data_IF_095730864099
#
_entry.id   IF_095730864099
#
_cell.length_a   1.000
_cell.length_b   1.000
_cell.length_c   1.000
_cell.angle_alpha   90.00
_cell.angle_beta   90.00
_cell.angle_gamma   90.00
#
_symmetry.space_group_name_H-M   'P 1'
#
loop_
_entity.id
_entity.type
_entity.pdbx_description
1 polymer ?
#
# COMPACT_ATOMS: atom_id res chain seq x y z
N UNK A 1 34.69 -27.64 -76.22
CA UNK A 1 35.13 -28.35 -75.08
C UNK A 1 35.10 -26.99 -73.56
N UNK A 2 33.56 -27.03 -72.85
CA UNK A 2 32.91 -25.71 -71.93
C UNK A 2 33.42 -26.79 -70.39
N UNK A 3 34.13 -26.22 -69.47
CA UNK A 3 34.31 -26.56 -68.64
C UNK A 3 33.32 -25.91 -67.46
N UNK A 4 32.28 -26.54 -67.35
CA UNK A 4 31.02 -25.96 -66.17
C UNK A 4 32.18 -25.90 -65.17
N UNK A 5 32.14 -24.56 -63.98
CA UNK A 5 32.66 -24.58 -62.39
C UNK A 5 31.36 -24.80 -61.34
N UNK A 6 31.36 -25.79 -60.77
CA UNK A 6 30.31 -25.37 -59.82
C UNK A 6 29.84 -24.01 -59.07
N UNK A 7 29.22 -23.57 -58.94
CA UNK A 7 28.84 -22.07 -58.38
C UNK A 7 28.04 -22.34 -56.65
N UNK A 8 27.90 -23.98 -56.71
CA UNK A 8 26.72 -23.95 -55.71
C UNK A 8 27.19 -24.31 -54.10
N UNK A 9 28.09 -24.37 -53.80
CA UNK A 9 28.89 -24.89 -52.68
C UNK A 9 29.47 -23.70 -51.58
N UNK A 10 29.05 -22.72 -52.02
CA UNK A 10 29.67 -21.42 -51.04
C UNK A 10 28.67 -20.49 -50.51
N UNK A 11 27.11 -20.95 -51.28
CA UNK A 11 26.49 -20.38 -50.42
C UNK A 11 25.56 -20.45 -49.75
N UNK A 12 25.82 -22.17 -49.63
CA UNK A 12 25.16 -22.71 -48.60
C UNK A 12 25.80 -22.81 -47.25
N UNK A 13 26.90 -22.63 -46.93
CA UNK A 13 28.03 -22.17 -46.17
C UNK A 13 27.75 -20.87 -44.83
N UNK A 14 27.60 -19.71 -45.50
CA UNK A 14 26.83 -18.65 -45.29
C UNK A 14 25.97 -18.74 -44.82
N UNK A 15 24.93 -19.18 -45.37
CA UNK A 15 23.63 -19.14 -44.32
C UNK A 15 23.25 -20.20 -43.49
N UNK A 16 24.34 -20.79 -43.24
CA UNK A 16 23.95 -21.75 -41.75
C UNK A 16 24.98 -21.40 -40.41
N UNK A 17 26.22 -19.81 -41.16
CA UNK A 17 26.69 -19.22 -40.16
C UNK A 17 25.99 -17.96 -39.75
N UNK A 18 24.99 -17.34 -40.27
CA UNK A 18 24.08 -16.26 -39.84
C UNK A 18 23.16 -16.30 -38.65
N UNK A 19 22.72 -18.15 -39.23
CA UNK A 19 21.46 -18.72 -38.49
C UNK A 19 21.97 -18.85 -36.72
N UNK A 20 23.06 -19.74 -37.10
CA UNK A 20 23.91 -19.70 -35.50
C UNK A 20 23.98 -18.35 -34.80
N UNK A 21 24.32 -18.07 -35.13
CA UNK A 21 24.79 -16.13 -34.82
C UNK A 21 23.62 -15.48 -34.02
N UNK A 22 22.58 -15.31 -35.25
CA UNK A 22 21.37 -14.57 -34.48
C UNK A 22 20.40 -15.66 -33.67
N UNK A 23 20.78 -16.76 -33.42
CA UNK A 23 20.19 -17.74 -32.23
C UNK A 23 20.94 -17.88 -30.92
N UNK A 24 21.95 -17.40 -30.85
CA UNK A 24 22.59 -17.43 -29.58
C UNK A 24 22.79 -15.99 -28.78
N UNK A 25 22.60 -14.78 -29.83
CA UNK A 25 21.76 -13.67 -28.96
C UNK A 25 20.44 -13.75 -28.65
N UNK A 26 19.60 -14.18 -28.98
CA UNK A 26 18.42 -14.43 -27.94
C UNK A 26 17.81 -14.75 -27.11
N UNK A 27 18.97 -15.95 -26.67
CA UNK A 27 18.98 -16.36 -25.21
C UNK A 27 19.55 -15.82 -24.02
N UNK A 28 20.38 -14.97 -24.28
CA UNK A 28 20.88 -13.68 -23.32
C UNK A 28 19.50 -13.07 -22.73
N UNK A 29 18.90 -13.69 -22.09
CA UNK A 29 17.96 -13.14 -21.04
C UNK A 29 18.70 -12.44 -20.09
N UNK A 30 19.30 -11.06 -19.93
CA UNK A 30 19.33 -10.55 -18.90
C UNK A 30 18.95 -11.11 -17.87
N UNK A 31 19.57 -11.73 -16.41
CA UNK A 31 18.32 -12.02 -15.53
C UNK A 31 18.81 -10.57 -14.49
N UNK A 32 17.90 -9.47 -14.61
CA UNK A 32 18.43 -8.34 -13.74
C UNK A 32 17.55 -8.70 -12.27
N UNK A 33 18.81 -8.83 -11.72
CA UNK A 33 18.59 -9.14 -10.11
C UNK A 33 17.36 -8.50 -10.02
N UNK A 34 16.28 -9.43 -9.34
CA UNK A 34 14.68 -8.67 -8.91
C UNK A 34 15.12 -7.30 -8.27
N UNK A 35 14.78 -6.26 -8.16
CA UNK A 35 15.31 -5.23 -7.65
C UNK A 35 14.90 -5.64 -5.95
N UNK A 36 15.06 -5.02 -5.18
CA UNK A 36 14.46 -5.52 -3.69
C UNK A 36 13.34 -4.45 -3.37
N UNK A 37 12.56 -4.59 -3.86
CA UNK A 37 11.32 -3.53 -3.03
C UNK A 37 11.84 -3.27 -1.73
N UNK A 38 11.72 -2.04 -2.02
CA UNK A 38 11.82 -1.54 -0.25
C UNK A 38 10.34 -1.35 0.66
N UNK A 39 10.66 -1.80 1.70
CA UNK A 39 9.53 -1.50 2.60
C UNK A 39 9.09 -0.32 2.60
N UNK A 40 7.54 -0.26 3.17
CA UNK A 40 6.60 0.78 3.20
C UNK A 40 5.97 0.45 4.41
N UNK A 41 6.45 1.74 5.35
CA UNK A 41 5.84 1.80 6.49
C UNK A 41 4.80 3.56 6.26
N UNK A 42 3.36 3.24 6.38
CA UNK A 42 2.47 4.74 6.95
C UNK A 42 1.95 4.45 7.86
N UNK A 43 2.37 5.62 8.73
CA UNK A 43 2.18 5.71 10.15
C UNK A 43 0.79 7.42 10.04
N UNK A 44 -0.57 7.16 10.33
CA UNK A 44 -1.41 8.35 10.74
C UNK A 44 -1.59 8.34 12.26
N UNK A 45 -1.14 9.11 12.75
CA UNK A 45 -1.16 9.76 13.93
C UNK A 45 -3.13 10.52 13.90
N UNK A 46 -3.81 9.93 15.02
CA UNK A 46 -4.89 9.98 15.14
C UNK A 46 -5.33 11.13 16.25
N UNK A 47 -5.95 12.44 15.99
CA UNK A 47 -6.31 13.32 17.18
C UNK A 47 -4.91 14.29 17.60
N UNK A 48 -3.78 14.14 16.54
CA UNK A 48 -2.62 14.88 17.14
C UNK A 48 -2.46 16.21 16.07
N UNK A 49 -2.15 17.10 16.58
CA UNK A 49 -2.02 18.64 15.76
C UNK A 49 0.06 18.61 15.30
N UNK A 50 -0.13 19.32 14.14
CA UNK A 50 1.32 19.10 14.28
C UNK A 50 2.30 20.06 14.82
N UNK A 51 1.92 20.71 15.77
CA UNK A 51 2.46 21.48 16.21
C UNK A 51 2.93 20.74 17.48
N UNK A 52 2.40 19.24 17.94
CA UNK A 52 3.19 18.66 18.73
C UNK A 52 4.40 17.91 18.25
N UNK A 53 5.14 17.95 17.05
CA UNK A 53 5.94 17.29 16.63
C UNK A 53 7.03 18.91 16.28
N UNK A 54 7.92 18.18 16.97
CA UNK A 54 9.87 19.17 16.86
C UNK A 54 9.95 19.94 15.68
N UNK A 55 9.91 18.76 14.89
CA UNK A 55 10.00 19.34 13.43
C UNK A 55 9.00 20.44 12.58
N UNK A 56 8.64 20.51 13.61
CA UNK A 56 7.49 21.93 13.10
C UNK A 56 7.60 22.55 14.33
N UNK A 57 8.35 22.87 15.31
CA UNK A 57 8.52 23.77 16.34
C UNK A 57 7.46 23.74 17.59
N UNK A 58 7.46 22.18 17.88
CA UNK A 58 6.86 22.28 19.31
C UNK A 58 8.26 22.82 20.24
N UNK A 59 7.11 23.13 21.60
CA UNK A 59 7.87 23.47 22.55
C UNK A 59 7.95 22.41 24.02
N UNK A 60 6.75 21.82 23.86
CA UNK A 60 5.77 21.16 24.27
C UNK A 60 6.43 19.82 24.31
N UNK A 61 6.62 19.00 23.35
CA UNK A 61 6.72 18.06 23.17
C UNK A 61 8.26 17.57 22.06
N UNK A 62 8.55 16.23 23.00
CA UNK A 62 9.88 15.81 22.38
C UNK A 62 10.21 14.77 21.57
N UNK A 63 10.41 15.00 20.52
CA UNK A 63 9.94 13.85 19.18
C UNK A 63 11.14 13.68 18.81
N UNK A 64 12.10 13.30 19.08
CA UNK A 64 13.97 13.43 18.71
C UNK A 64 14.04 12.07 17.52
N UNK A 65 13.30 10.82 16.96
CA UNK A 65 13.09 10.11 16.01
C UNK A 65 12.47 10.60 15.05
N UNK A 66 11.13 11.64 15.19
CA UNK A 66 10.45 12.41 14.12
C UNK A 66 11.40 13.29 13.31
N UNK A 67 11.90 14.12 14.37
CA UNK A 67 12.61 15.34 13.81
C UNK A 67 13.87 14.95 13.25
N UNK A 68 14.32 13.64 13.79
CA UNK A 68 15.40 13.04 12.74
C UNK A 68 15.19 12.74 11.78
N UNK A 69 14.07 11.48 11.46
CA UNK A 69 13.07 11.49 9.96
C UNK A 69 12.74 12.36 9.23
N UNK A 70 12.57 13.67 9.73
CA UNK A 70 12.28 15.10 9.23
C UNK A 70 13.59 15.92 8.14
N UNK A 71 14.51 15.55 8.78
CA UNK A 71 16.15 16.25 8.77
C UNK A 71 16.98 15.31 7.48
N UNK A 72 17.08 13.59 7.92
CA UNK A 72 17.63 12.93 7.27
C UNK A 72 16.20 12.72 5.83
N UNK A 73 15.35 12.52 5.43
CA UNK A 73 14.50 12.40 4.51
C UNK A 73 13.85 13.84 4.25
N UNK A 74 12.24 14.24 4.10
CA UNK A 74 11.73 15.68 3.52
C UNK A 74 10.30 15.70 4.26
N UNK A 75 10.77 16.86 4.40
CA UNK A 75 9.62 17.34 5.46
C UNK A 75 8.60 18.52 4.72
N UNK A 76 7.27 18.09 4.58
CA UNK A 76 6.08 18.43 4.01
C UNK A 76 5.83 19.76 4.81
N UNK A 77 5.77 20.87 4.66
CA UNK A 77 5.22 22.01 5.37
C UNK A 77 3.46 22.24 5.16
N UNK A 78 3.32 21.82 3.60
CA UNK A 78 2.15 22.29 3.43
C UNK A 78 1.39 21.04 3.15
N UNK A 79 0.79 19.72 4.19
CA UNK A 79 0.12 18.96 3.69
C UNK A 79 -0.91 18.76 4.47
N UNK A 80 -1.95 18.70 4.46
CA UNK A 80 -3.47 18.85 4.95
C UNK A 80 -4.37 17.53 5.05
N UNK A 81 -4.60 17.33 6.67
CA UNK A 81 -5.43 15.84 6.31
C UNK A 81 -6.86 16.62 6.75
N UNK A 82 -8.12 15.75 6.77
CA UNK A 82 -9.53 16.56 6.83
C UNK A 82 -9.84 16.54 8.41
N UNK A 83 -10.71 17.29 8.61
CA UNK A 83 -11.18 17.76 9.87
C UNK A 83 -10.98 16.88 11.04
N UNK A 84 -12.04 15.85 9.93
CA UNK A 84 -12.40 14.43 10.85
C UNK A 84 -11.21 12.78 10.03
N UNK A 85 -11.46 12.29 11.27
CA UNK A 85 -10.46 11.06 10.87
C UNK A 85 -11.06 10.49 9.88
N UNK A 86 -12.60 9.49 9.82
CA UNK A 86 -13.11 9.02 8.55
C UNK A 86 -12.53 9.96 7.03
N UNK A 87 -13.10 10.77 7.04
CA UNK A 87 -12.54 11.34 5.57
C UNK A 87 -10.69 11.29 5.57
N UNK A 88 -10.38 11.64 6.21
CA UNK A 88 -8.83 11.43 6.05
C UNK A 88 -7.84 9.94 5.73
N UNK A 89 -8.70 9.04 6.27
CA UNK A 89 -8.69 7.65 5.93
C UNK A 89 -9.52 7.19 4.89
N UNK A 90 -10.05 7.36 4.68
CA UNK A 90 -10.99 7.09 3.40
C UNK A 90 -9.86 7.91 2.12
N UNK A 91 -9.53 9.04 2.32
CA UNK A 91 -8.55 9.97 0.84
C UNK A 91 -7.35 8.89 1.29
N UNK A 92 -6.74 8.57 2.18
CA UNK A 92 -5.27 7.54 2.51
C UNK A 92 -5.30 6.40 1.73
N UNK A 93 -6.59 5.73 2.25
CA UNK A 93 -6.52 3.83 1.71
C UNK A 93 -7.08 4.08 0.16
N UNK A 94 -7.54 5.05 0.19
CA UNK A 94 -7.90 5.31 -1.77
C UNK A 94 -7.54 6.13 -2.63
N UNK A 95 -6.62 7.52 -1.84
CA UNK A 95 -5.96 8.22 -2.81
C UNK A 95 -6.54 9.44 -3.57
N UNK A 96 -7.92 8.97 -3.72
CA UNK A 96 -9.42 9.97 -4.09
C UNK A 96 -9.71 10.83 -3.05
N UNK A 97 -10.11 12.10 -3.21
CA UNK A 97 -10.34 13.64 -3.07
C UNK A 97 -11.80 12.88 -2.14
N UNK A 98 -12.25 13.03 -0.97
CA UNK A 98 -13.38 13.05 -0.82
C UNK A 98 -14.99 13.77 -1.26
N UNK A 99 -14.70 14.47 -1.82
CA UNK A 99 -15.51 15.37 -2.39
C UNK A 99 -16.32 14.06 -3.79
N UNK A 100 -15.34 13.44 -4.45
CA UNK A 100 -15.89 12.21 -5.24
C UNK A 100 -15.98 11.09 -4.47
N UNK A 101 -15.79 11.00 -3.05
CA UNK A 101 -15.87 9.11 -2.74
C UNK A 101 -16.06 9.03 -1.06
N UNK A 102 -16.46 10.38 -0.41
CA UNK A 102 -17.03 10.04 0.72
C UNK A 102 -18.35 10.35 1.06
N UNK A 103 -18.89 9.03 1.25
CA UNK A 103 -20.38 8.76 1.28
C UNK A 103 -20.90 9.26 2.38
N UNK A 104 -20.20 9.20 3.83
CA UNK A 104 -20.54 9.00 5.18
C UNK A 104 -19.69 8.72 6.22
N UNK A 105 -19.76 9.29 7.39
CA UNK A 105 -18.90 8.90 8.81
C UNK A 105 -19.02 7.33 9.08
N UNK A 106 -17.82 7.00 8.98
CA UNK A 106 -17.10 5.74 9.43
C UNK A 106 -17.69 4.87 8.19
N UNK A 107 -17.63 5.39 7.08
CA UNK A 107 -17.53 4.28 5.82
C UNK A 107 -16.89 4.70 5.02
N UNK A 108 -16.17 3.77 4.48
CA UNK A 108 -15.46 3.09 3.07
C UNK A 108 -16.40 2.37 2.21
N UNK A 109 -16.76 2.89 0.96
CA UNK A 109 -17.50 1.76 0.32
C UNK A 109 -16.81 0.46 -0.03
N UNK A 110 -17.11 -0.40 -0.47
CA UNK A 110 -16.41 -1.96 -0.17
C UNK A 110 -16.06 -1.71 -1.48
N UNK A 111 -16.73 -1.50 -2.42
CA UNK A 111 -16.17 -1.29 -4.18
C UNK A 111 -14.87 -0.41 -4.09
N UNK A 112 -14.58 0.12 -3.12
CA UNK A 112 -13.52 1.19 -3.87
C UNK A 112 -11.89 0.10 -3.40
N UNK A 113 -11.40 0.93 -4.63
CA UNK A 113 -9.63 -0.01 -4.36
C UNK A 113 -8.90 0.64 -3.76
N UNK A 114 -8.03 0.47 -2.80
CA UNK A 114 -6.92 1.04 -1.71
C UNK A 114 -5.89 0.55 -2.21
N UNK A 115 -5.33 1.19 -1.02
CA UNK A 115 -3.68 1.14 -1.46
C UNK A 115 -3.07 -0.39 -0.70
N UNK A 116 -4.25 -0.88 -0.14
CA UNK A 116 -3.70 -2.27 -0.05
C UNK A 116 -3.88 -2.96 -1.42
N UNK A 117 -4.76 -3.20 -2.25
CA UNK A 117 -5.15 -3.79 -3.80
C UNK A 117 -3.97 -3.36 -4.36
N UNK A 118 -3.29 -2.48 -4.15
CA UNK A 118 -2.51 -1.42 -5.10
C UNK A 118 -0.95 -2.36 -4.77
N UNK A 119 -0.67 -2.31 -3.52
CA UNK A 119 0.92 -3.05 -2.70
C UNK A 119 0.62 -4.44 -3.06
N UNK A 120 -0.62 -4.75 -2.65
CA UNK A 120 -0.89 -6.41 -3.03
C UNK A 120 -0.63 -6.82 -4.38
N UNK A 121 -1.07 -6.08 -5.35
CA UNK A 121 -0.97 -5.98 -6.97
C UNK A 121 0.65 -6.16 -7.38
N UNK A 122 1.04 -5.06 -6.80
CA UNK A 122 2.59 -5.16 -7.04
C UNK A 122 3.42 -6.40 -6.10
N UNK A 123 2.96 -7.02 -5.45
CA UNK A 123 3.67 -8.58 -5.21
C UNK A 123 4.18 -8.05 -3.40
N UNK A 124 3.90 -6.76 -2.80
CA UNK A 124 3.91 -6.50 -1.59
C UNK A 124 3.40 -7.14 -0.58
N UNK A 125 3.49 -8.02 0.52
CA UNK A 125 2.41 -8.36 1.82
C UNK A 125 2.14 -7.04 2.64
N UNK A 126 0.89 -7.16 2.72
CA UNK A 126 0.51 -6.01 3.35
C UNK A 126 -0.33 -6.33 4.74
N UNK A 127 -0.41 -5.31 5.76
CA UNK A 127 -0.64 -5.11 6.71
C UNK A 127 -1.43 -3.68 7.19
N UNK A 128 -2.70 -3.78 7.57
CA UNK A 128 -2.60 -3.00 8.77
C UNK A 128 -3.24 -2.79 10.14
N UNK A 129 -2.64 -1.70 10.72
CA UNK A 129 -2.89 -2.23 12.15
C UNK A 129 -3.53 -0.74 12.93
N UNK A 130 -3.90 -1.12 13.65
CA UNK A 130 -4.62 0.43 14.60
C UNK A 130 -6.24 0.76 14.81
N UNK A 131 -7.01 1.76 14.21
CA UNK A 131 -8.10 1.82 14.28
C UNK A 131 -8.59 1.87 12.80
N UNK A 132 -9.86 1.06 12.69
CA UNK A 132 -10.44 0.93 11.82
C UNK A 132 -11.56 2.21 11.22
N UNK A 133 -12.20 2.26 11.65
CA UNK A 133 -13.50 2.70 11.75
C UNK A 133 -13.82 3.54 10.42
N UNK A 134 -13.98 2.06 9.38
CA UNK A 134 -14.08 2.15 7.88
C UNK A 134 -15.62 1.42 7.68
N UNK A 135 -16.01 0.90 8.27
CA UNK A 135 -16.89 -0.19 8.66
C UNK A 135 -18.38 0.04 9.04
N UNK A 136 -18.20 0.94 10.20
CA UNK A 136 -19.22 1.58 10.45
C UNK A 136 -19.91 0.62 11.51
N UNK A 137 -18.84 0.85 12.75
CA UNK A 137 -19.81 -0.20 13.73
C UNK A 137 -21.06 -0.48 14.35
N UNK A 138 -20.96 -1.69 14.75
CA UNK A 138 -22.36 -2.20 15.45
C UNK A 138 -23.03 -1.07 16.50
N UNK A 139 -22.07 -0.46 17.11
CA UNK A 139 -22.68 0.69 18.22
C UNK A 139 -23.16 2.16 17.61
N UNK A 140 -23.05 2.00 16.24
CA UNK A 140 -23.54 3.25 14.67
C UNK A 140 -24.86 3.03 14.90
N UNK A 141 -25.13 4.43 14.23
CA UNK A 141 -26.95 4.39 13.97
C UNK A 141 -26.83 3.31 12.44
N UNK A 142 -28.32 2.62 12.70
CA UNK A 142 -28.52 1.54 11.64
C UNK A 142 -27.95 2.05 10.22
N UNK A 143 -28.10 3.34 9.68
CA UNK A 143 -27.71 3.61 8.24
C UNK A 143 -26.58 3.83 7.70
N UNK A 144 -25.76 3.64 9.08
CA UNK A 144 -24.25 3.02 9.22
C UNK A 144 -23.55 2.15 9.95
N UNK A 145 -24.40 1.26 10.41
CA UNK A 145 -24.09 -0.16 11.09
C UNK A 145 -23.92 -0.98 9.63
N UNK A 146 -22.35 -1.48 9.72
CA UNK A 146 -21.99 -2.54 8.97
C UNK A 146 -22.01 -2.38 7.64
N UNK A 147 -22.20 -0.87 7.31
CA UNK A 147 -22.24 -0.68 5.64
C UNK A 147 -20.93 -0.51 4.94
N UNK A 148 -20.07 -0.46 5.61
CA UNK A 148 -18.68 0.06 5.15
C UNK A 148 -17.55 -1.35 4.43
N UNK A 149 -16.51 -1.03 4.36
CA UNK A 149 -15.51 -1.68 4.23
C UNK A 149 -15.54 -3.35 5.31
N UNK A 150 -15.34 -4.05 5.39
CA UNK A 150 -14.19 -4.99 5.76
C UNK A 150 -13.05 -5.33 5.67
N UNK A 151 -11.90 -5.44 6.83
CA UNK A 151 -10.54 -5.03 6.43
C UNK A 151 -10.06 -5.75 5.49
N UNK A 152 -10.51 -7.18 5.36
CA UNK A 152 -10.16 -8.40 4.05
C UNK A 152 -10.58 -7.86 2.80
N UNK A 153 -11.85 -7.18 2.21
CA UNK A 153 -12.60 -6.49 1.76
C UNK A 153 -11.19 -4.88 0.67
N UNK A 154 -10.16 -4.86 1.49
CA UNK A 154 -9.61 -3.87 1.39
C UNK A 154 -8.32 -4.09 0.54
N UNK A 155 -8.33 -5.25 0.63
CA UNK A 155 -6.67 -5.94 0.21
C UNK A 155 -5.53 -6.02 1.06
N UNK A 156 -5.65 -5.90 2.14
CA UNK A 156 -4.40 -6.15 3.02
C UNK A 156 -4.72 -7.48 3.48
N UNK A 157 -3.51 -7.99 3.47
CA UNK A 157 -2.84 -9.70 4.13
C UNK A 157 -3.76 -10.46 5.16
N UNK A 158 -3.42 -9.20 6.01
CA UNK A 158 -3.08 -8.87 7.76
C UNK A 158 -3.68 -8.02 8.24
N UNK A 159 -4.39 -8.25 9.56
CA UNK A 159 -5.00 -6.71 10.18
C UNK A 159 -4.93 -7.14 11.77
N UNK A 160 -4.73 -5.90 12.50
CA UNK A 160 -5.17 -5.81 13.93
C UNK A 160 -5.53 -4.64 13.98
N UNK A 161 -7.09 -4.91 14.49
CA UNK A 161 -7.53 -3.33 14.15
C UNK A 161 -8.69 -3.36 15.28
N UNK A 162 -8.82 -2.14 16.02
CA UNK A 162 -9.50 -1.58 16.68
C UNK A 162 -10.81 -1.07 16.05
N UNK A 163 -12.25 -1.21 16.68
CA UNK A 163 -13.26 -0.43 16.09
C UNK A 163 -13.46 -1.15 14.71
N UNK A 164 -13.37 -2.63 14.32
CA UNK A 164 -13.65 -2.68 13.32
C UNK A 164 -15.43 -3.15 13.03
N UNK A 165 -16.08 -3.67 13.95
CA UNK A 165 -17.72 -4.20 13.98
C UNK A 165 -18.12 -3.94 15.21
N UNK A 166 -17.12 -3.65 16.31
CA UNK A 166 -17.26 -3.92 17.47
C UNK A 166 -16.85 -2.38 18.25
N UNK A 167 -17.10 -2.32 19.29
CA UNK A 167 -16.48 -1.37 20.15
C UNK A 167 -16.09 -1.70 21.65
N UNK A 168 -14.51 -1.84 21.63
CA UNK A 168 -14.33 -2.17 22.76
C UNK A 168 -13.11 -0.93 23.25
N UNK A 169 -12.62 -1.91 24.32
CA UNK A 169 -11.82 -0.93 25.23
C UNK A 169 -10.49 -0.50 23.82
N UNK A 170 -9.58 0.26 24.07
CA UNK A 170 -8.52 1.37 22.81
C UNK A 170 -7.46 0.87 23.54
N UNK A 171 -6.93 2.00 25.08
CA UNK A 171 -6.57 2.03 26.12
C UNK A 171 -5.99 0.49 27.05
N UNK A 172 -7.05 0.34 27.39
CA UNK A 172 -6.45 -0.74 28.63
C UNK A 172 -7.12 -1.82 28.18
N UNK A 173 -7.04 -3.23 28.15
CA UNK A 173 -7.08 -4.86 27.94
C UNK A 173 -7.78 -4.36 26.55
N UNK A 174 -6.89 -4.09 25.45
CA UNK A 174 -8.14 -3.88 24.33
C UNK A 174 -8.83 -4.76 23.70
N UNK A 175 -9.45 -4.90 23.27
CA UNK A 175 -10.51 -5.56 22.11
C UNK A 175 -9.89 -5.18 20.52
N UNK A 176 -8.79 -6.09 19.89
CA UNK A 176 -9.12 -5.83 19.02
C UNK A 176 -9.11 -7.22 17.94
N UNK A 177 -9.67 -6.98 16.37
CA UNK A 177 -9.84 -8.13 15.71
C UNK A 177 -8.62 -8.26 14.87
N UNK A 178 -8.00 -9.55 15.17
CA UNK A 178 -6.84 -10.45 14.15
C UNK A 178 -7.21 -10.63 12.97
N UNK A 179 -6.91 -10.62 12.00
CA UNK A 179 -7.79 -11.41 11.12
C UNK A 179 -8.93 -11.94 10.95
N UNK A 180 -9.90 -11.47 11.83
CA UNK A 180 -11.05 -11.48 11.70
C UNK A 180 -11.38 -12.35 13.33
N UNK A 181 -10.12 -12.46 14.10
CA UNK A 181 -10.71 -12.91 15.47
C UNK A 181 -10.33 -11.83 16.49
N UNK A 182 -11.54 -11.93 17.08
CA UNK A 182 -11.73 -10.84 18.29
C UNK A 182 -10.98 -11.33 19.76
N UNK A 183 -10.01 -10.48 19.74
CA UNK A 183 -8.80 -10.70 20.92
C UNK A 183 -8.83 -10.08 21.84
N UNK A 184 -9.09 -10.08 23.63
CA UNK A 184 -8.88 -8.70 24.10
C UNK A 184 -7.30 -9.48 25.19
N UNK A 185 -6.70 -8.52 25.06
CA UNK A 185 -5.10 -8.44 25.56
C UNK A 185 -5.46 -7.93 27.02
N UNK A 186 -4.85 -8.52 27.76
CA UNK A 186 -4.85 -7.70 29.02
C UNK A 186 -3.52 -8.18 30.02
#
# INVERSE_FOLDING_TARGET
MRISTPLSFTVILLLTTTFATTFATTFATTFEPAATRTNIILIMADDVGYECFGCYGSRQYSTPNIDRMAKDGMLFTHCYSQPLCTPSRVKIMTGISNVRNYSAFSILNSDQKTIGHYFKEAGYKTLVAGKWQLLGAEHYKEQFRLKGAWPDQTGFDNHCLWQVDKLGSRFWQPLLDIDGDNKKFG
#
